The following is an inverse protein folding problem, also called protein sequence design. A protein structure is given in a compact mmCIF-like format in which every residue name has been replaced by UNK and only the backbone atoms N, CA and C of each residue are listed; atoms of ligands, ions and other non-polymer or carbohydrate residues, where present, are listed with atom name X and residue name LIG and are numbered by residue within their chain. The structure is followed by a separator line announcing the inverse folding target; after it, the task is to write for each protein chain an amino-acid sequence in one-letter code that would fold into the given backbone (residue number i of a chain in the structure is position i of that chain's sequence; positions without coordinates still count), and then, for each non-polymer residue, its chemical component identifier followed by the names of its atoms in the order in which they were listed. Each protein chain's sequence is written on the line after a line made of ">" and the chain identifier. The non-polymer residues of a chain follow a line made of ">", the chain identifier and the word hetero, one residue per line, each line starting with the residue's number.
data_IF_009758521767
#
_entry.id   IF_009758521767
#
_cell.length_a   1.000
_cell.length_b   1.000
_cell.length_c   1.000
_cell.angle_alpha   90.00
_cell.angle_beta   90.00
_cell.angle_gamma   90.00
#
_symmetry.space_group_name_H-M   'P 1'
#
loop_
_entity.id
_entity.type
_entity.pdbx_description
1 polymer ?
#
# COMPACT_ATOMS: atom_id res chain seq x y z
N UNK A 1 23.22 -63.18 93.02
CA UNK A 1 24.21 -62.52 91.76
C UNK A 1 23.42 -63.47 90.64
N UNK A 2 22.96 -62.52 89.69
CA UNK A 2 22.61 -63.09 88.51
C UNK A 2 23.41 -63.88 87.42
N UNK A 3 23.24 -65.10 87.27
CA UNK A 3 24.36 -66.12 85.89
C UNK A 3 23.63 -65.47 84.72
N UNK A 4 25.53 -64.87 83.98
CA UNK A 4 25.43 -64.57 82.77
C UNK A 4 25.60 -65.89 82.01
N UNK A 5 24.35 -65.72 81.54
CA UNK A 5 24.37 -67.03 80.12
C UNK A 5 24.94 -66.50 78.70
N UNK A 6 25.91 -67.10 78.29
CA UNK A 6 26.61 -67.37 76.95
C UNK A 6 25.48 -67.12 75.91
N UNK A 7 25.49 -66.29 75.31
CA UNK A 7 24.49 -66.45 73.91
C UNK A 7 25.30 -67.82 73.22
N UNK A 8 23.91 -68.36 72.38
CA UNK A 8 24.26 -69.63 71.75
C UNK A 8 24.72 -69.54 70.41
N UNK A 9 25.90 -70.30 69.92
CA UNK A 9 26.23 -70.01 68.74
C UNK A 9 25.55 -70.32 67.44
N UNK A 10 24.98 -69.32 66.45
CA UNK A 10 23.89 -69.51 65.74
C UNK A 10 25.02 -70.23 64.28
N UNK A 11 24.14 -71.33 63.99
CA UNK A 11 24.68 -71.91 62.84
C UNK A 11 24.54 -71.22 61.68
N UNK A 12 25.68 -71.13 60.90
CA UNK A 12 25.93 -70.22 60.05
C UNK A 12 25.32 -71.11 58.37
N UNK A 13 23.78 -70.57 57.99
CA UNK A 13 23.68 -71.26 56.72
C UNK A 13 23.85 -70.37 55.81
N UNK A 14 24.58 -70.60 54.58
CA UNK A 14 24.81 -69.72 53.45
C UNK A 14 23.90 -69.31 53.07
N UNK A 15 23.99 -68.09 52.32
CA UNK A 15 23.28 -67.88 51.35
C UNK A 15 23.22 -68.55 49.94
N UNK A 16 21.89 -69.09 49.84
CA UNK A 16 21.98 -70.15 48.59
C UNK A 16 21.72 -69.75 46.90
N UNK A 17 20.82 -67.90 47.31
CA UNK A 17 20.50 -67.06 46.15
C UNK A 17 22.03 -66.47 45.51
N UNK A 18 21.87 -66.23 44.21
CA UNK A 18 23.05 -65.99 43.44
C UNK A 18 22.79 -64.20 43.76
N UNK A 19 23.94 -63.68 44.01
CA UNK A 19 24.42 -62.36 43.59
C UNK A 19 24.56 -61.46 42.51
N UNK A 20 23.18 -60.78 42.03
CA UNK A 20 22.89 -60.31 40.89
C UNK A 20 23.75 -59.08 40.49
N UNK A 21 24.19 -58.36 41.03
CA UNK A 21 25.65 -57.64 41.63
C UNK A 21 24.88 -55.66 40.25
N UNK A 22 23.71 -55.99 40.30
CA UNK A 22 23.71 -54.75 39.45
C UNK A 22 23.44 -53.81 40.67
N UNK A 23 23.96 -52.52 40.18
CA UNK A 23 24.05 -51.06 41.02
C UNK A 23 22.33 -50.56 40.91
N UNK A 24 22.03 -49.71 41.82
CA UNK A 24 20.82 -49.11 41.55
C UNK A 24 20.55 -48.31 40.32
N UNK A 25 21.56 -47.84 39.98
CA UNK A 25 21.89 -46.91 38.66
C UNK A 25 21.27 -47.42 37.50
N UNK A 26 22.28 -48.69 37.25
CA UNK A 26 21.85 -49.75 35.79
C UNK A 26 20.05 -50.04 36.19
N UNK A 27 19.51 -50.30 37.30
CA UNK A 27 18.26 -50.73 37.35
C UNK A 27 17.33 -49.51 37.48
N UNK A 28 17.40 -48.57 37.59
CA UNK A 28 16.18 -47.03 37.53
C UNK A 28 16.53 -46.12 36.56
N UNK A 29 17.81 -46.33 36.33
CA UNK A 29 17.93 -45.13 34.78
C UNK A 29 17.80 -45.95 33.68
N UNK A 30 16.45 -46.55 33.35
CA UNK A 30 16.59 -46.80 31.75
C UNK A 30 16.12 -45.88 30.80
N UNK A 31 16.16 -46.16 30.05
CA UNK A 31 14.95 -45.25 28.76
C UNK A 31 14.09 -45.50 28.36
N UNK A 32 13.25 -44.28 29.11
CA UNK A 32 12.00 -44.66 29.32
C UNK A 32 11.02 -44.23 27.75
N UNK A 33 10.64 -44.90 27.50
CA UNK A 33 9.69 -44.56 26.36
C UNK A 33 8.93 -43.27 26.78
N UNK A 34 8.61 -41.84 25.75
CA UNK A 34 8.04 -40.81 25.65
C UNK A 34 7.39 -40.89 24.44
N UNK A 35 6.41 -40.20 24.43
CA UNK A 35 5.52 -39.90 23.76
C UNK A 35 5.63 -38.51 23.03
N UNK A 36 5.57 -38.12 22.13
CA UNK A 36 6.03 -36.92 21.18
C UNK A 36 4.62 -36.10 22.14
N UNK A 37 4.55 -34.79 22.44
CA UNK A 37 3.89 -34.09 23.11
C UNK A 37 3.07 -32.99 21.91
N UNK A 38 1.69 -32.89 22.05
CA UNK A 38 0.74 -32.52 20.93
C UNK A 38 1.44 -30.97 21.51
N UNK A 39 1.37 -30.34 19.95
CA UNK A 39 1.45 -29.30 19.96
C UNK A 39 -0.26 -28.23 20.31
N UNK A 40 0.40 -27.33 21.47
CA UNK A 40 -0.83 -25.97 21.70
C UNK A 40 -0.89 -24.81 20.68
N UNK A 41 -0.57 -24.80 19.67
CA UNK A 41 -0.91 -23.65 18.43
C UNK A 41 -2.56 -24.40 18.29
N UNK A 42 -3.08 -22.73 18.15
CA UNK A 42 -4.29 -23.47 17.28
C UNK A 42 -4.09 -24.00 15.50
N UNK A 43 -5.02 -25.01 15.55
CA UNK A 43 -5.40 -25.64 14.50
C UNK A 43 -5.01 -24.22 12.95
N UNK A 44 -4.11 -23.93 12.31
CA UNK A 44 -4.55 -23.31 11.11
C UNK A 44 -5.38 -23.25 10.34
N UNK A 45 -6.73 -22.89 10.20
CA UNK A 45 -7.42 -23.73 9.38
C UNK A 45 -8.10 -22.59 8.11
N UNK A 46 -7.57 -23.14 6.88
CA UNK A 46 -7.63 -21.70 5.52
C UNK A 46 -8.80 -21.75 5.60
N UNK A 47 -9.38 -20.43 5.99
CA UNK A 47 -11.16 -20.06 5.82
C UNK A 47 -10.68 -19.39 4.61
N UNK A 48 -11.32 -20.08 3.45
CA UNK A 48 -11.57 -19.42 2.33
C UNK A 48 -12.90 -18.83 1.85
N UNK A 49 -12.67 -17.50 1.60
CA UNK A 49 -14.08 -17.21 1.30
C UNK A 49 -14.45 -17.57 -0.46
N UNK A 50 -15.67 -18.10 -0.73
CA UNK A 50 -16.71 -18.56 -1.55
C UNK A 50 -16.89 -17.40 -2.32
N UNK A 51 -16.94 -16.34 -1.49
CA UNK A 51 -17.86 -15.46 -1.90
C UNK A 51 -16.93 -14.23 -2.77
N UNK A 52 -17.04 -13.92 -4.20
CA UNK A 52 -16.89 -13.31 -5.00
C UNK A 52 -16.15 -11.96 -4.68
N UNK A 53 -15.09 -11.50 -4.98
CA UNK A 53 -14.56 -9.87 -4.80
C UNK A 53 -15.57 -9.18 -5.38
N UNK A 54 -15.98 -7.82 -4.42
CA UNK A 54 -16.37 -7.16 -4.84
C UNK A 54 -15.89 -5.80 -6.03
N UNK A 55 -15.47 -5.73 -7.15
CA UNK A 55 -15.16 -5.06 -8.15
C UNK A 55 -15.48 -3.54 -8.21
N UNK A 56 -16.40 -2.79 -7.48
CA UNK A 56 -17.24 -1.62 -7.73
C UNK A 56 -15.83 -0.89 -6.61
N UNK A 57 -15.53 0.19 -7.09
CA UNK A 57 -14.50 1.33 -6.73
C UNK A 57 -15.15 2.70 -6.89
N UNK A 58 -14.91 3.72 -5.67
CA UNK A 58 -15.61 4.75 -5.97
C UNK A 58 -15.30 5.34 -6.97
N UNK A 59 -14.31 5.15 -8.04
CA UNK A 59 -13.54 5.94 -8.72
C UNK A 59 -14.45 5.79 -9.88
N UNK A 60 -14.99 4.25 -10.14
CA UNK A 60 -15.80 3.88 -11.18
C UNK A 60 -16.97 3.85 -11.26
N UNK A 61 -17.88 4.53 -9.83
CA UNK A 61 -19.32 5.29 -9.99
C UNK A 61 -18.93 6.39 -10.15
N UNK A 62 -17.99 7.40 -9.60
CA UNK A 62 -17.58 8.56 -9.29
C UNK A 62 -17.40 9.31 -10.80
N UNK A 63 -16.70 8.84 -11.35
CA UNK A 63 -16.14 9.31 -12.97
C UNK A 63 -16.35 8.53 -13.60
N UNK A 64 -17.69 8.90 -14.28
CA UNK A 64 -18.43 8.82 -15.49
C UNK A 64 -18.34 9.70 -16.26
N UNK A 65 -18.86 9.23 -17.91
CA UNK A 65 -18.87 10.22 -18.45
C UNK A 65 -20.56 11.27 -18.33
N UNK A 66 -20.67 12.22 -17.67
CA UNK A 66 -21.51 13.09 -17.54
C UNK A 66 -22.37 13.94 -18.78
N UNK A 67 -23.31 13.72 -19.15
CA UNK A 67 -23.99 14.58 -19.92
C UNK A 67 -23.84 16.32 -20.07
N UNK A 68 -23.10 17.03 -20.95
CA UNK A 68 -22.86 18.06 -21.27
C UNK A 68 -23.38 19.00 -22.12
N UNK A 69 -24.20 20.14 -21.34
CA UNK A 69 -24.94 20.61 -22.02
C UNK A 69 -24.66 21.32 -23.41
N UNK A 70 -25.11 21.67 -24.40
CA UNK A 70 -24.85 22.13 -25.72
C UNK A 70 -24.39 23.67 -25.49
N UNK A 71 -23.45 24.20 -26.05
CA UNK A 71 -23.17 25.66 -26.16
C UNK A 71 -23.99 26.55 -26.58
N UNK A 72 -24.67 27.92 -25.92
CA UNK A 72 -25.51 28.50 -26.48
C UNK A 72 -24.71 29.24 -27.85
N UNK A 73 -25.47 29.64 -28.80
CA UNK A 73 -25.30 29.96 -30.17
C UNK A 73 -24.37 31.09 -29.98
N UNK A 74 -23.35 31.28 -30.71
CA UNK A 74 -22.53 32.50 -30.85
C UNK A 74 -23.76 33.64 -31.50
N UNK A 75 -23.89 34.65 -30.79
CA UNK A 75 -24.38 35.88 -31.37
C UNK A 75 -23.74 36.38 -32.81
N UNK A 76 -24.19 36.92 -33.86
CA UNK A 76 -23.81 36.99 -35.52
C UNK A 76 -23.32 37.97 -34.87
N UNK A 77 -22.00 39.08 -35.30
CA UNK A 77 -21.66 39.91 -35.18
C UNK A 77 -21.42 40.35 -36.67
N UNK A 78 -22.39 41.62 -36.78
CA UNK A 78 -22.37 42.50 -37.72
C UNK A 78 -21.65 43.48 -38.01
N UNK A 79 -20.87 43.14 -39.03
CA UNK A 79 -19.68 44.02 -39.73
C UNK A 79 -19.62 45.42 -39.26
N UNK A 80 -19.19 46.09 -38.51
CA UNK A 80 -19.60 48.14 -38.16
C UNK A 80 -18.45 48.43 -39.47
N UNK A 81 -19.06 48.71 -40.43
CA UNK A 81 -17.81 49.39 -41.28
C UNK A 81 -17.60 50.76 -40.50
N UNK A 82 -16.51 51.33 -40.99
CA UNK A 82 -16.56 52.88 -40.87
C UNK A 82 -17.21 54.21 -41.72
N UNK A 83 -17.87 54.62 -40.95
CA UNK A 83 -19.01 55.56 -41.70
C UNK A 83 -18.04 57.08 -42.31
N UNK A 84 -17.20 57.12 -41.32
CA UNK A 84 -16.39 58.30 -42.09
C UNK A 84 -15.76 58.31 -43.76
N UNK A 85 -15.98 59.03 -44.50
CA UNK A 85 -15.27 59.20 -45.41
C UNK A 85 -13.76 59.49 -45.23
N UNK A 86 -13.28 59.13 -46.35
CA UNK A 86 -11.91 59.00 -46.05
C UNK A 86 -11.10 60.86 -46.72
N UNK A 87 -10.63 61.69 -46.04
CA UNK A 87 -10.27 62.81 -46.61
C UNK A 87 -8.72 62.93 -47.40
N UNK A 88 -9.83 62.60 -48.91
CA UNK A 88 -8.65 62.62 -50.43
C UNK A 88 -7.95 63.44 -50.40
N UNK A 89 -7.14 64.34 -49.37
CA UNK A 89 -6.23 65.26 -49.45
C UNK A 89 -5.00 64.53 -49.66
N UNK A 90 -3.89 64.68 -50.52
CA UNK A 90 -2.73 64.51 -50.31
C UNK A 90 -1.44 66.00 -49.88
N UNK A 91 -0.47 65.93 -49.35
CA UNK A 91 0.60 66.45 -49.18
C UNK A 91 0.86 67.43 -50.50
N UNK A 92 0.89 66.85 -51.58
CA UNK A 92 0.99 67.14 -52.90
C UNK A 92 -0.16 68.01 -53.32
N UNK A 93 -1.92 68.11 -53.39
CA UNK A 93 -2.79 68.40 -53.64
C UNK A 93 -3.42 69.79 -52.45
N UNK A 94 -2.26 69.65 -51.34
CA UNK A 94 -2.76 70.40 -50.23
C UNK A 94 -1.76 71.82 -50.93
N UNK A 95 -0.10 71.14 -51.06
CA UNK A 95 0.71 72.10 -51.47
C UNK A 95 1.17 72.88 -52.56
N UNK A 96 0.80 71.85 -53.40
CA UNK A 96 0.91 72.43 -54.84
C UNK A 96 0.21 72.98 -55.56
N UNK A 97 -0.57 74.33 -54.84
CA UNK A 97 -1.78 75.24 -55.77
C UNK A 97 -1.06 76.17 -56.77
N UNK A 98 -1.50 76.56 -57.44
CA UNK A 98 -0.80 77.39 -58.48
C UNK A 98 -1.07 78.62 -57.47
N UNK A 99 0.18 79.53 -57.34
CA UNK A 99 0.46 80.97 -56.60
C UNK A 99 0.52 82.22 -57.68
N UNK A 100 0.35 83.02 -57.59
CA UNK A 100 0.21 84.51 -58.26
C UNK A 100 1.39 84.77 -58.82
N UNK A 101 2.20 84.42 -60.30
CA UNK A 101 3.03 85.42 -60.20
C UNK A 101 3.82 86.71 -59.42
N UNK A 102 5.11 86.78 -59.19
CA UNK A 102 5.63 88.07 -58.56
C UNK A 102 5.17 89.17 -60.02
N UNK A 103 4.74 90.20 -60.10
CA UNK A 103 5.09 91.41 -60.55
C UNK A 103 5.93 91.98 -60.49
N UNK A 104 7.30 91.83 -60.68
CA UNK A 104 8.08 92.88 -60.43
C UNK A 104 9.40 92.52 -61.16
N UNK A 105 9.23 93.29 -62.71
CA UNK A 105 10.61 93.41 -63.39
C UNK A 105 10.31 93.75 -64.87
N UNK A 106 9.63 95.12 -64.89
CA UNK A 106 10.24 96.03 -65.68
C UNK A 106 10.76 97.59 -65.04
N UNK A 107 11.58 97.64 -65.23
CA UNK A 107 12.43 98.86 -65.11
C UNK A 107 12.51 99.47 -66.43
#
# INVERSE_FOLDING_TARGET
>A
MPKITRKTTIEYKSNTEPFVGLPTYQREFVAHRQEPVVSCKPKFEMLQSTAPLESETSYRTEYRAHPLEPKPAKQETTYARCQMPLDNLTTQKRDYTSKPYCEFMVV
#
